data_IF_138316366203
#
_entry.id   IF_138316366203
#
_cell.length_a   1.000
_cell.length_b   1.000
_cell.length_c   1.000
_cell.angle_alpha   90.00
_cell.angle_beta   90.00
_cell.angle_gamma   90.00
#
_symmetry.space_group_name_H-M   'P 1'
#
loop_
_entity.id
_entity.type
_entity.pdbx_description
1 polymer ?
#
# COMPACT_ATOMS: atom_id res chain seq x y z
N UNK A 1 -4.57 -14.49 -77.97
CA UNK A 1 -4.20 -14.54 -76.57
C UNK A 1 -5.05 -14.81 -75.47
N UNK A 2 -4.87 -15.72 -74.95
CA UNK A 2 -5.74 -15.78 -73.60
C UNK A 2 -5.25 -15.41 -72.30
N UNK A 3 -5.95 -14.77 -71.57
CA UNK A 3 -5.46 -15.69 -69.86
C UNK A 3 -7.09 -15.64 -69.52
N UNK A 4 -7.49 -16.55 -68.97
CA UNK A 4 -6.88 -17.16 -67.51
C UNK A 4 -7.87 -16.37 -66.37
N UNK A 5 -8.62 -16.68 -65.59
CA UNK A 5 -9.73 -16.42 -65.21
C UNK A 5 -9.13 -17.00 -63.44
N UNK A 6 -8.94 -16.11 -62.28
CA UNK A 6 -8.96 -16.60 -61.05
C UNK A 6 -9.80 -15.72 -60.09
N UNK A 7 -10.81 -16.67 -59.82
CA UNK A 7 -11.50 -16.37 -58.40
C UNK A 7 -11.14 -16.12 -57.08
N UNK A 8 -10.35 -15.23 -56.62
CA UNK A 8 -9.99 -14.76 -55.21
C UNK A 8 -11.37 -15.24 -54.30
N UNK A 9 -11.52 -16.51 -53.68
CA UNK A 9 -12.45 -16.26 -52.40
C UNK A 9 -11.60 -16.05 -51.29
N UNK A 10 -11.52 -14.63 -50.97
CA UNK A 10 -11.19 -14.23 -49.47
C UNK A 10 -12.18 -14.60 -48.24
N UNK A 11 -11.66 -15.84 -47.38
CA UNK A 11 -12.18 -16.11 -46.66
C UNK A 11 -11.61 -15.13 -45.35
N UNK A 12 -12.76 -14.38 -44.66
CA UNK A 12 -12.17 -13.50 -43.54
C UNK A 12 -12.40 -14.15 -42.47
N UNK A 13 -11.01 -14.50 -41.69
CA UNK A 13 -11.64 -14.94 -40.47
C UNK A 13 -11.28 -14.40 -38.65
N UNK A 14 -12.11 -13.83 -38.62
CA UNK A 14 -12.46 -13.29 -37.55
C UNK A 14 -11.87 -14.09 -36.18
N UNK A 15 -10.69 -13.28 -36.10
CA UNK A 15 -9.84 -13.62 -34.77
C UNK A 15 -10.81 -12.84 -33.37
N UNK A 16 -11.48 -13.32 -32.61
CA UNK A 16 -12.32 -12.69 -31.05
C UNK A 16 -10.89 -12.92 -30.29
N UNK A 17 -10.11 -11.58 -30.35
CA UNK A 17 -9.39 -11.84 -29.24
C UNK A 17 -9.76 -11.42 -27.86
N UNK A 18 -10.33 -12.85 -26.73
CA UNK A 18 -11.01 -12.68 -25.64
C UNK A 18 -9.95 -12.43 -24.62
N UNK A 19 -9.42 -10.80 -24.52
CA UNK A 19 -9.05 -9.81 -23.17
C UNK A 19 -9.66 -10.55 -21.85
N UNK A 20 -9.18 -11.99 -21.38
CA UNK A 20 -9.33 -12.17 -20.16
C UNK A 20 -7.99 -11.12 -19.24
N UNK A 21 -8.98 -10.62 -18.83
CA UNK A 21 -8.51 -9.26 -17.58
C UNK A 21 -7.88 -10.51 -16.59
N UNK A 22 -6.69 -10.54 -16.35
CA UNK A 22 -5.83 -10.89 -14.94
C UNK A 22 -6.69 -10.49 -14.00
N UNK A 23 -7.92 -10.05 -13.11
CA UNK A 23 -8.52 -9.02 -12.21
C UNK A 23 -7.58 -10.28 -11.26
N UNK A 24 -6.42 -10.99 -10.88
CA UNK A 24 -5.72 -11.33 -9.63
C UNK A 24 -6.06 -10.83 -8.42
N UNK A 25 -7.17 -10.19 -8.02
CA UNK A 25 -7.46 -9.49 -7.12
C UNK A 25 -6.78 -10.55 -5.55
N UNK A 26 -5.49 -9.94 -5.21
CA UNK A 26 -4.92 -10.51 -3.96
C UNK A 26 -5.75 -10.77 -2.84
N UNK A 27 -7.14 -10.99 -2.51
CA UNK A 27 -8.13 -10.98 -1.99
C UNK A 27 -7.53 -10.65 -0.36
N UNK A 28 -7.23 -9.17 0.12
CA UNK A 28 -6.33 -9.09 1.45
C UNK A 28 -7.60 -9.66 2.08
N UNK A 29 -7.29 -10.63 3.52
CA UNK A 29 -8.38 -10.73 4.10
C UNK A 29 -9.33 -9.61 5.42
N UNK A 30 -10.37 -9.57 5.32
CA UNK A 30 -10.65 -8.63 6.26
C UNK A 30 -10.28 -8.62 7.68
N UNK A 31 -9.92 -9.68 8.01
CA UNK A 31 -9.19 -10.39 9.86
C UNK A 31 -7.94 -10.11 9.21
N UNK A 32 -6.99 -9.11 9.61
CA UNK A 32 -5.27 -9.47 9.48
C UNK A 32 -4.61 -10.62 10.03
N UNK A 33 -5.04 -11.12 11.06
CA UNK A 33 -4.76 -12.18 11.53
C UNK A 33 -5.21 -13.57 10.96
N UNK A 34 -6.00 -13.88 9.77
CA UNK A 34 -6.28 -14.35 9.35
C UNK A 34 -5.57 -14.78 8.04
N UNK A 35 -4.39 -14.00 7.73
CA UNK A 35 -3.45 -14.71 6.96
C UNK A 35 -1.92 -15.57 7.48
N UNK A 36 -1.27 -16.10 6.51
CA UNK A 36 -0.16 -17.52 6.61
C UNK A 36 0.22 -16.46 7.23
N UNK A 37 0.82 -15.30 7.19
CA UNK A 37 2.07 -14.35 8.28
C UNK A 37 1.94 -13.95 9.09
N UNK A 38 2.63 -13.16 9.95
CA UNK A 38 2.72 -12.43 11.23
C UNK A 38 1.65 -11.13 10.98
N UNK A 39 0.65 -11.20 11.08
CA UNK A 39 0.35 -9.58 11.35
C UNK A 39 1.28 -8.58 11.79
N UNK A 40 1.50 -7.42 11.39
CA UNK A 40 2.42 -6.17 11.75
C UNK A 40 1.36 -5.28 12.12
N UNK A 41 1.59 -4.86 13.14
CA UNK A 41 1.33 -3.39 13.78
C UNK A 41 1.93 -2.45 12.49
N UNK A 42 1.44 -1.22 12.08
CA UNK A 42 1.87 -0.21 11.40
C UNK A 42 2.00 1.07 12.46
N UNK A 43 2.99 1.59 11.71
CA UNK A 43 3.36 2.74 12.57
C UNK A 43 3.40 4.42 11.21
N UNK A 44 2.45 5.04 11.50
CA UNK A 44 2.35 5.85 10.67
C UNK A 44 3.68 7.31 11.00
N UNK A 45 4.40 7.65 10.08
CA UNK A 45 5.34 8.42 10.38
C UNK A 45 5.05 10.00 9.25
N UNK A 46 5.47 11.08 9.65
CA UNK A 46 5.01 12.12 8.99
C UNK A 46 6.34 13.26 8.95
N UNK A 47 7.17 13.30 8.07
CA UNK A 47 7.85 14.69 8.38
C UNK A 47 7.30 16.41 7.68
N UNK A 48 6.35 16.10 7.52
CA UNK A 48 5.56 17.13 6.99
C UNK A 48 5.11 17.93 8.58
N UNK A 49 4.88 19.61 8.41
CA UNK A 49 4.01 20.33 9.35
C UNK A 49 2.68 20.01 8.99
N UNK A 50 2.30 19.51 7.71
CA UNK A 50 0.17 18.89 7.87
C UNK A 50 0.28 18.04 8.86
N UNK A 51 -1.27 17.78 9.47
CA UNK A 51 -2.01 16.62 10.04
C UNK A 51 -2.01 15.86 9.05
N UNK A 52 -1.81 14.25 8.82
CA UNK A 52 -2.39 13.22 8.32
C UNK A 52 -2.99 12.70 9.10
N UNK A 53 -4.15 12.40 8.41
CA UNK A 53 -5.60 11.54 9.28
C UNK A 53 -5.67 10.61 7.83
N UNK A 54 -6.61 9.57 8.17
CA UNK A 54 -6.91 8.18 7.54
C UNK A 54 -5.90 8.16 7.05
N UNK A 55 -4.88 7.38 7.22
CA UNK A 55 -3.90 6.87 6.54
C UNK A 55 -3.64 5.34 6.75
N UNK A 56 -3.55 4.74 5.48
CA UNK A 56 -4.03 3.36 5.03
C UNK A 56 -2.95 3.31 4.27
N UNK A 57 -2.98 1.80 4.43
CA UNK A 57 -1.94 0.52 3.66
C UNK A 57 -3.30 -0.47 3.45
N UNK A 58 -3.54 -0.35 1.78
CA UNK A 58 -4.45 -0.88 1.26
C UNK A 58 -5.56 -0.61 1.98
N UNK A 59 -6.54 -1.34 2.24
CA UNK A 59 -7.50 -0.99 3.61
C UNK A 59 -7.67 -0.94 4.34
N UNK A 60 -6.41 -1.05 4.98
CA UNK A 60 -5.78 -1.09 6.57
C UNK A 60 -5.35 0.15 7.03
N UNK A 61 -5.77 0.53 8.12
CA UNK A 61 -6.12 1.83 9.14
C UNK A 61 -4.72 1.69 9.35
N UNK A 62 -3.54 2.62 9.18
CA UNK A 62 -2.32 2.91 10.63
C UNK A 62 -2.90 3.80 11.12
N UNK A 63 -3.20 4.81 10.63
CA UNK A 63 -3.67 5.54 12.42
C UNK A 63 -3.09 7.04 11.30
N UNK A 64 -3.34 8.22 12.47
CA UNK A 64 -3.01 9.56 12.12
C UNK A 64 -1.61 10.04 12.56
N UNK A 65 -1.15 10.78 12.10
CA UNK A 65 0.15 11.25 12.14
C UNK A 65 0.31 12.77 12.77
N UNK A 66 0.48 13.48 13.31
CA UNK A 66 0.86 14.82 14.02
C UNK A 66 1.43 15.44 12.58
N UNK A 67 1.69 16.64 12.49
CA UNK A 67 3.07 17.17 12.03
C UNK A 67 4.21 16.85 12.42
N UNK A 68 5.20 16.72 12.12
CA UNK A 68 7.02 15.96 12.48
C UNK A 68 6.60 15.25 13.28
N UNK A 69 5.56 14.17 12.96
CA UNK A 69 5.50 12.80 14.29
C UNK A 69 6.75 11.59 13.31
N UNK A 70 7.06 11.39 14.67
CA UNK A 70 8.15 9.65 14.19
C UNK A 70 7.67 8.88 14.99
N UNK A 71 6.96 8.59 15.02
CA UNK A 71 5.63 7.18 15.52
C UNK A 71 5.52 7.11 16.89
N UNK A 72 5.11 8.04 17.94
CA UNK A 72 4.00 7.82 18.70
C UNK A 72 3.22 7.13 18.90
N UNK A 73 2.52 6.22 17.87
CA UNK A 73 1.29 4.65 17.97
C UNK A 73 1.24 4.05 17.00
N UNK A 74 0.79 2.69 17.33
CA UNK A 74 0.83 1.90 16.23
C UNK A 74 -0.64 1.85 16.04
N UNK A 75 -1.29 1.20 15.21
CA UNK A 75 -2.51 0.33 14.80
C UNK A 75 -2.29 -1.01 14.11
N UNK A 76 -3.47 -1.70 14.76
CA UNK A 76 -3.16 -3.05 14.03
C UNK A 76 -4.39 -2.77 13.13
N UNK A 77 -4.04 -3.72 12.26
CA UNK A 77 -2.05 -4.22 11.88
C UNK A 77 -3.20 -4.69 10.00
N UNK A 78 -1.67 -4.43 9.07
CA UNK A 78 -1.86 -4.86 7.94
C UNK A 78 -1.27 -6.69 8.26
N UNK A 79 -1.84 -7.54 7.57
CA UNK A 79 -1.56 -8.82 7.32
C UNK A 79 -0.17 -9.34 6.78
N UNK A 80 0.39 -10.27 6.90
CA UNK A 80 1.40 -11.17 6.86
C UNK A 80 1.08 -11.07 5.39
N UNK A 81 1.59 -10.82 4.28
CA UNK A 81 1.63 -11.65 2.64
C UNK A 81 2.38 -12.59 3.01
N UNK A 82 1.89 -13.37 1.77
CA UNK A 82 2.78 -14.51 0.88
C UNK A 82 3.88 -14.23 0.11
N UNK A 83 3.75 -12.84 -0.48
CA UNK A 83 4.61 -12.07 -1.46
C UNK A 83 4.85 -11.15 -1.13
N UNK A 84 5.81 -10.03 -0.72
CA UNK A 84 5.91 -8.54 0.12
C UNK A 84 6.70 -7.74 -1.51
N UNK A 85 6.36 -8.38 -2.46
CA UNK A 85 7.27 -7.74 -3.98
C UNK A 85 6.41 -7.00 -4.01
N UNK A 86 5.38 -7.41 -3.92
CA UNK A 86 3.86 -6.93 -4.88
C UNK A 86 3.60 -5.63 -4.56
N UNK A 87 3.13 -4.64 -5.32
CA UNK A 87 2.90 -3.13 -4.72
C UNK A 87 1.80 -3.33 -4.48
N UNK A 88 1.68 -2.30 -3.36
CA UNK A 88 0.49 -1.74 -2.14
C UNK A 88 0.11 -0.52 -2.61
N UNK A 89 -1.22 0.16 -2.37
CA UNK A 89 -1.55 1.46 -2.57
C UNK A 89 -1.54 1.67 -1.12
N UNK A 90 -0.60 2.93 -0.65
CA UNK A 90 -0.47 3.93 0.58
C UNK A 90 -1.57 5.15 0.32
N UNK A 91 -2.48 5.35 0.78
CA UNK A 91 -3.82 6.35 0.72
C UNK A 91 -3.54 7.43 2.20
N UNK A 92 -3.78 8.70 2.67
CA UNK A 92 -3.80 9.84 3.09
C UNK A 92 -4.83 10.67 3.20
N UNK A 93 -4.75 11.35 4.30
CA UNK A 93 -5.83 13.03 3.84
C UNK A 93 -4.57 13.67 4.47
N UNK A 94 -4.50 15.33 3.98
CA UNK A 94 -3.97 16.06 4.65
C UNK A 94 -5.09 17.09 5.61
N UNK A 95 -4.52 17.52 6.32
CA UNK A 95 -5.25 19.11 7.13
C UNK A 95 -4.17 19.58 7.53
N UNK A 96 -4.40 21.02 7.33
CA UNK A 96 -3.98 21.82 8.73
C UNK A 96 -3.63 21.94 9.59
N UNK A 97 -4.88 21.16 10.70
CA UNK A 97 -5.32 21.05 11.59
C UNK A 97 -5.80 19.70 12.13
N UNK A 98 -5.79 19.36 13.33
CA UNK A 98 -6.26 17.57 13.91
C UNK A 98 -7.39 18.27 13.74
N UNK A 99 -8.55 16.93 12.91
CA UNK A 99 -10.01 16.77 13.18
C UNK A 99 -10.59 16.59 14.03
N UNK A 100 -10.80 17.48 14.96
CA UNK A 100 -11.54 16.70 16.42
C UNK A 100 -13.20 16.43 15.94
N UNK A 101 -13.12 15.71 16.97
CA UNK A 101 -14.47 14.85 17.08
C UNK A 101 -15.13 14.98 15.52
N UNK A 102 -16.32 15.00 15.51
CA UNK A 102 -17.20 15.37 14.34
C UNK A 102 -16.76 16.39 13.39
N UNK A 103 -15.80 17.17 13.60
CA UNK A 103 -15.61 18.37 12.84
C UNK A 103 -15.06 17.79 11.76
N UNK A 104 -15.60 17.71 10.72
CA UNK A 104 -14.34 17.84 8.99
C UNK A 104 -13.37 18.94 9.31
N UNK A 105 -11.91 18.35 9.43
CA UNK A 105 -10.76 19.16 8.90
C UNK A 105 -11.26 20.11 7.78
N UNK A 106 -10.65 21.66 8.06
CA UNK A 106 -11.11 21.83 6.69
C UNK A 106 -9.52 21.61 6.06
N UNK A 107 -9.54 22.32 4.68
CA UNK A 107 -8.84 22.10 3.50
C UNK A 107 -8.78 20.56 3.22
N UNK A 108 -9.18 19.70 3.37
CA UNK A 108 -9.35 18.02 2.84
C UNK A 108 -8.41 17.83 1.90
N UNK A 109 -7.49 17.62 1.97
CA UNK A 109 -6.88 16.77 0.73
C UNK A 109 -6.41 15.49 0.46
N UNK A 110 -6.85 14.55 -0.41
CA UNK A 110 -6.51 13.77 -0.57
C UNK A 110 -5.64 12.61 -1.43
N UNK A 111 -4.58 11.98 -0.77
CA UNK A 111 -3.68 11.45 -1.64
C UNK A 111 -3.78 10.20 -1.31
N UNK A 112 -2.81 9.54 -2.58
CA UNK A 112 -2.99 8.11 -2.70
C UNK A 112 -1.61 7.68 -3.58
N UNK A 113 -0.72 6.72 -3.75
CA UNK A 113 -0.04 6.45 -4.67
C UNK A 113 0.18 4.63 -4.13
N UNK A 114 0.83 4.56 -5.46
CA UNK A 114 0.99 2.73 -5.07
C UNK A 114 2.78 2.93 -4.65
N UNK A 115 2.94 2.40 -4.07
CA UNK A 115 4.22 1.79 -3.24
C UNK A 115 4.89 0.02 -3.35
N UNK A 116 6.07 0.11 -3.25
CA UNK A 116 6.36 -1.85 -2.91
C UNK A 116 6.82 -1.49 -1.31
N UNK A 117 6.45 -2.75 -0.57
CA UNK A 117 7.18 -3.05 0.46
C UNK A 117 9.07 -2.93 0.10
N UNK A 118 9.99 -2.93 1.31
CA UNK A 118 11.14 -3.70 0.74
C UNK A 118 11.55 -4.74 0.41
N UNK A 119 12.22 -5.14 -0.96
CA UNK A 119 11.64 -6.16 -1.54
C UNK A 119 12.95 -7.64 -1.05
N UNK A 120 13.14 -7.35 0.49
CA UNK A 120 13.58 -8.95 1.44
C UNK A 120 12.63 -9.03 2.11
N UNK A 121 11.10 -8.14 1.93
CA UNK A 121 10.14 -8.93 3.36
C UNK A 121 10.73 -8.14 4.55
N UNK A 122 10.31 -8.17 5.65
CA UNK A 122 10.56 -8.22 6.93
C UNK A 122 11.16 -8.94 7.50
N UNK A 123 12.51 -8.39 7.82
CA UNK A 123 13.59 -8.89 8.50
C UNK A 123 12.77 -10.59 9.20
N UNK A 124 13.51 -11.53 9.54
CA UNK A 124 13.71 -12.45 10.67
C UNK A 124 15.33 -13.16 11.12
N UNK A 125 15.42 -13.32 12.18
CA UNK A 125 16.08 -13.54 13.15
C UNK A 125 15.93 -15.01 13.45
N UNK A 126 17.40 -15.32 14.03
CA UNK A 126 17.08 -16.47 15.22
C UNK A 126 16.60 -16.26 16.48
N UNK A 127 16.64 -14.66 16.90
CA UNK A 127 16.32 -13.92 18.44
C UNK A 127 15.36 -12.93 17.85
N UNK A 128 13.86 -13.46 18.14
CA UNK A 128 12.73 -13.43 17.41
C UNK A 128 12.75 -11.92 18.32
N UNK A 129 13.28 -11.54 19.21
CA UNK A 129 12.89 -9.95 19.46
C UNK A 129 13.80 -9.17 18.51
N UNK A 130 14.92 -9.20 17.69
CA UNK A 130 14.83 -8.87 16.18
C UNK A 130 14.56 -9.04 15.07
N UNK A 131 12.90 -9.98 15.18
CA UNK A 131 12.08 -9.64 13.95
C UNK A 131 11.21 -8.43 13.86
N UNK A 132 11.41 -8.16 12.47
CA UNK A 132 10.42 -6.93 12.14
C UNK A 132 8.97 -7.19 12.31
N UNK A 133 8.67 -6.71 13.18
CA UNK A 133 7.08 -6.81 13.96
C UNK A 133 6.05 -5.54 13.19
N UNK A 134 6.86 -4.46 12.67
CA UNK A 134 5.89 -3.41 12.31
C UNK A 134 6.31 -3.06 10.99
N UNK A 135 5.25 -2.45 10.57
CA UNK A 135 5.48 -1.54 8.91
C UNK A 135 5.51 -0.58 9.16
N UNK A 136 6.13 0.67 8.81
CA UNK A 136 6.53 2.01 8.83
C UNK A 136 6.12 2.94 7.46
N UNK A 137 4.83 3.63 7.57
CA UNK A 137 4.25 4.36 6.68
C UNK A 137 4.91 5.67 6.69
N UNK A 138 5.61 6.59 5.58
CA UNK A 138 6.73 7.11 6.05
C UNK A 138 5.70 8.45 5.12
N UNK A 139 5.31 9.29 5.46
CA UNK A 139 4.99 10.54 4.50
C UNK A 139 5.99 11.79 4.80
N UNK A 140 7.11 11.38 3.49
CA UNK A 140 8.19 12.56 3.51
C UNK A 140 8.36 13.25 3.14
N UNK A 141 6.89 14.08 1.83
CA UNK A 141 6.47 15.19 2.10
C UNK A 141 4.98 14.86 1.44
N UNK A 142 4.37 16.06 1.24
CA UNK A 142 2.99 16.26 0.91
C UNK A 142 2.69 15.34 -0.14
N UNK A 143 3.19 14.36 -0.98
CA UNK A 143 2.97 13.59 -2.50
C UNK A 143 3.81 12.37 -2.23
N UNK A 144 4.38 12.29 -0.79
CA UNK A 144 5.59 11.00 -1.18
C UNK A 144 5.18 10.08 0.08
N UNK A 145 5.16 9.08 0.07
CA UNK A 145 4.97 7.75 0.92
C UNK A 145 5.82 6.60 0.79
N UNK A 146 6.38 6.22 1.72
CA UNK A 146 8.06 5.04 1.70
C UNK A 146 7.08 4.18 2.84
N UNK A 147 7.49 2.61 2.40
CA UNK A 147 7.19 1.70 3.59
C UNK A 147 9.04 1.09 3.76
N UNK A 148 8.97 0.72 5.05
CA UNK A 148 9.83 0.61 5.54
C UNK A 148 9.29 -0.61 6.80
N UNK A 149 10.09 -1.36 7.28
CA UNK A 149 9.89 -2.96 8.18
C UNK A 149 10.84 -2.22 9.88
N UNK A 150 10.77 -2.55 10.32
CA UNK A 150 10.94 -2.47 11.89
C UNK A 150 10.60 -3.35 13.55
N UNK A 151 11.90 -3.90 14.36
CA UNK A 151 11.65 -4.67 14.83
C UNK A 151 11.15 -3.97 16.25
N UNK A 152 10.64 -2.74 15.93
CA UNK A 152 10.41 -1.70 17.13
C UNK A 152 9.28 -1.05 16.65
N UNK A 153 8.61 -0.02 17.48
CA UNK A 153 7.59 0.95 16.75
C UNK A 153 8.65 2.40 16.40
N UNK A 154 9.55 2.82 17.65
CA UNK A 154 10.48 3.54 17.83
C UNK A 154 11.30 3.63 16.81
N UNK A 155 12.00 1.83 16.74
CA UNK A 155 12.54 1.82 15.47
C UNK A 155 12.15 2.59 13.63
N UNK A 156 10.95 2.76 13.79
CA UNK A 156 10.07 3.63 12.33
C UNK A 156 10.55 4.82 12.58
N UNK A 157 10.97 5.60 14.03
CA UNK A 157 11.64 7.07 13.69
C UNK A 157 12.67 7.02 13.31
N UNK A 158 13.68 6.13 13.37
CA UNK A 158 15.10 6.63 12.51
C UNK A 158 14.95 5.52 11.01
N UNK A 159 13.77 5.70 10.21
CA UNK A 159 13.14 5.00 8.86
C UNK A 159 13.49 6.35 7.90
#
# INVERSE_FOLDING_TARGET
MKPISLRLTSLAACTLVTLSACAGASHLPDDPFASRGTAMAMVPINHTDRYAFDVFVDKYWAGDAPPQNDGAAAACCHPGLADWHKPTTVRWKWAEEDPKGDTPALNRETRSMMVRFPGGGPHSDPDPNKDDAYVCVILRDLNTAELAFSPSRSGCADR
#
